data_IF_546324883825
#
_entry.id   IF_546324883825
#
_cell.length_a   1.000
_cell.length_b   1.000
_cell.length_c   1.000
_cell.angle_alpha   90.00
_cell.angle_beta   90.00
_cell.angle_gamma   90.00
#
_symmetry.space_group_name_H-M   'P 1'
#
loop_
_entity.id
_entity.type
_entity.pdbx_description
1 polymer ?
#
# COMPACT_ATOMS: atom_id res chain seq x y z
N UNK A 1 -14.72 -7.58 20.58
CA UNK A 1 -13.20 -8.28 20.31
C UNK A 1 -12.76 -7.54 18.83
N UNK A 2 -11.92 -6.77 18.99
CA UNK A 2 -11.60 -6.03 17.73
C UNK A 2 -12.02 -6.03 16.60
N UNK A 3 -13.15 -4.90 16.28
CA UNK A 3 -13.31 -4.79 14.44
C UNK A 3 -12.14 -4.72 13.93
N UNK A 4 -11.21 -5.40 12.81
CA UNK A 4 -10.81 -5.61 12.03
C UNK A 4 -10.93 -4.52 11.03
N UNK A 5 -10.65 -3.55 10.97
CA UNK A 5 -10.41 -2.26 10.33
C UNK A 5 -9.59 -3.07 8.91
N UNK A 6 -10.21 -3.64 8.27
CA UNK A 6 -9.26 -3.54 6.54
C UNK A 6 -9.55 -2.72 5.82
N UNK A 7 -7.91 -2.36 5.79
CA UNK A 7 -7.91 -1.37 4.78
C UNK A 7 -8.49 -1.34 3.17
N UNK A 8 -8.16 -2.66 2.65
CA UNK A 8 -8.93 -3.20 1.67
C UNK A 8 -9.87 -4.49 1.65
N UNK A 9 -10.95 -4.47 0.65
CA UNK A 9 -12.31 -5.54 0.85
C UNK A 9 -10.90 -6.85 0.17
N UNK A 10 -11.96 -8.21 0.74
CA UNK A 10 -10.97 -9.24 0.29
C UNK A 10 -11.09 -8.92 -1.14
N UNK A 11 -11.97 -8.88 -2.02
CA UNK A 11 -11.96 -8.63 -3.55
C UNK A 11 -11.08 -7.86 -4.07
N UNK A 12 -10.42 -6.94 -3.33
CA UNK A 12 -9.53 -6.24 -4.01
C UNK A 12 -8.19 -6.51 -3.58
N UNK A 13 -7.81 -7.55 -2.29
CA UNK A 13 -6.67 -7.89 -1.84
C UNK A 13 -6.23 -9.50 -3.30
N UNK A 14 -7.45 -9.91 -3.63
CA UNK A 14 -7.83 -11.11 -4.61
C UNK A 14 -7.27 -10.59 -5.80
N UNK A 15 -7.98 -9.92 -6.47
CA UNK A 15 -7.61 -8.87 -7.57
C UNK A 15 -6.27 -8.31 -7.42
N UNK A 16 -5.56 -8.01 -6.47
CA UNK A 16 -4.15 -7.64 -6.49
C UNK A 16 -3.35 -8.74 -6.53
N UNK A 17 -3.74 -10.09 -6.19
CA UNK A 17 -3.17 -11.47 -6.45
C UNK A 17 -2.94 -11.71 -7.38
N UNK A 18 -4.10 -11.93 -8.27
CA UNK A 18 -4.10 -12.02 -9.47
C UNK A 18 -3.16 -11.46 -10.27
N UNK A 19 -3.06 -9.82 -10.48
CA UNK A 19 -2.30 -8.85 -11.18
C UNK A 19 -1.01 -8.72 -10.66
N UNK A 20 -0.61 -9.36 -9.77
CA UNK A 20 0.80 -9.17 -9.27
C UNK A 20 1.45 -10.78 -8.31
N UNK A 21 3.21 -10.40 -8.15
CA UNK A 21 3.67 -11.43 -7.45
C UNK A 21 3.76 -11.71 -5.94
N UNK A 22 2.98 -10.90 -5.43
CA UNK A 22 2.64 -10.54 -3.81
C UNK A 22 1.83 -11.13 -3.42
N UNK A 23 2.21 -11.85 -2.50
CA UNK A 23 0.70 -12.45 -0.84
C UNK A 23 -0.02 -11.22 -0.77
N UNK A 24 -1.35 -11.74 -0.25
CA UNK A 24 -1.33 -10.49 0.62
C UNK A 24 -1.14 -9.82 1.68
N UNK A 25 -0.27 -10.55 2.84
CA UNK A 25 0.60 -10.32 3.19
C UNK A 25 1.44 -9.23 3.12
N UNK A 26 2.27 -9.68 1.87
CA UNK A 26 3.12 -8.52 1.25
C UNK A 26 2.93 -7.25 0.67
N UNK A 27 1.07 -6.91 0.05
CA UNK A 27 0.04 -6.18 -0.14
C UNK A 27 0.49 -5.58 0.85
N UNK A 28 -0.07 -6.03 1.84
CA UNK A 28 -0.59 -5.10 2.99
C UNK A 28 0.95 -4.35 3.83
N UNK A 29 1.77 -5.25 3.79
CA UNK A 29 3.51 -4.57 4.03
C UNK A 29 3.36 -3.47 3.33
N UNK A 30 3.20 -3.50 1.66
CA UNK A 30 3.59 -2.20 0.75
C UNK A 30 2.74 -0.99 1.62
N UNK A 31 1.57 -1.61 1.49
CA UNK A 31 0.66 -0.14 1.81
C UNK A 31 1.32 0.46 3.22
N UNK A 32 1.46 -0.59 4.21
CA UNK A 32 2.32 0.22 5.71
C UNK A 32 3.13 0.93 5.38
N UNK A 33 3.77 0.65 4.49
CA UNK A 33 5.09 1.50 3.88
C UNK A 33 5.15 2.67 3.25
N UNK A 34 3.83 2.70 2.46
CA UNK A 34 3.51 3.77 1.65
C UNK A 34 2.92 4.68 2.56
N UNK A 35 1.83 4.38 3.73
CA UNK A 35 1.40 5.16 4.20
C UNK A 35 2.38 5.76 5.65
N UNK A 36 3.53 5.04 5.77
CA UNK A 36 4.30 5.85 6.62
C UNK A 36 5.12 6.96 6.13
N UNK A 37 5.40 7.00 4.50
CA UNK A 37 6.05 7.57 3.50
C UNK A 37 5.09 8.72 3.55
N UNK A 38 4.18 8.43 3.68
CA UNK A 38 2.87 9.92 2.65
C UNK A 38 2.03 9.94 3.85
N UNK A 39 1.74 10.06 5.41
CA UNK A 39 0.18 9.92 6.03
C UNK A 39 -0.83 10.98 5.47
N UNK A 40 -0.31 11.83 4.74
CA UNK A 40 -1.46 12.55 4.48
C UNK A 40 -1.84 12.23 3.07
N UNK A 41 -1.36 11.35 1.82
CA UNK A 41 -1.56 11.15 0.78
C UNK A 41 -2.35 9.85 0.78
N UNK A 42 -1.81 9.08 1.64
CA UNK A 42 -2.45 7.38 2.04
C UNK A 42 -3.32 7.03 3.15
N UNK A 43 -4.51 6.89 2.09
CA UNK A 43 -5.77 6.51 3.38
C UNK A 43 -5.65 5.23 3.78
N UNK A 44 -5.99 5.04 5.07
CA UNK A 44 -6.34 3.82 6.16
C UNK A 44 -7.49 3.17 5.00
N UNK A 45 -8.62 3.54 4.64
CA UNK A 45 -9.39 2.60 4.09
C UNK A 45 -9.52 3.31 2.62
N UNK A 46 -9.83 1.44 1.64
CA UNK A 46 -9.55 1.74 0.53
C UNK A 46 -10.82 1.01 -0.09
N UNK A 47 -11.93 0.77 0.65
CA UNK A 47 -12.88 0.16 0.20
C UNK A 47 -13.65 1.13 -0.61
N UNK A 48 -13.98 2.62 -1.06
CA UNK A 48 -14.45 3.26 -1.73
C UNK A 48 -13.33 3.36 -3.17
N UNK A 49 -12.69 2.73 -3.35
CA UNK A 49 -11.54 2.97 -4.54
C UNK A 49 -11.17 4.24 -4.80
N UNK A 50 -10.29 5.09 -3.86
CA UNK A 50 -10.10 6.59 -3.80
C UNK A 50 -8.92 6.36 -4.86
N UNK A 51 -8.86 7.48 -5.76
CA UNK A 51 -7.44 7.89 -6.61
C UNK A 51 -6.48 8.50 -5.59
N UNK A 52 -5.50 8.00 -5.51
CA UNK A 52 -4.32 8.24 -4.50
C UNK A 52 -3.11 8.17 -5.59
N UNK A 53 -1.99 9.34 -5.37
CA UNK A 53 -0.84 9.20 -6.25
C UNK A 53 0.04 9.51 -5.04
N UNK A 54 0.92 8.36 -4.75
CA UNK A 54 2.16 8.72 -4.31
C UNK A 54 3.30 9.34 -4.97
N UNK A 55 3.92 10.91 -4.91
CA UNK A 55 4.67 11.22 -5.81
C UNK A 55 5.53 10.23 -5.87
N UNK A 56 6.51 9.64 -7.32
CA UNK A 56 7.58 8.93 -7.59
C UNK A 56 8.93 9.12 -7.03
N UNK A 57 8.92 10.68 -6.32
CA UNK A 57 10.04 11.44 -5.74
C UNK A 57 10.51 11.14 -4.10
N UNK A 58 9.57 10.87 -3.72
CA UNK A 58 9.29 10.16 -2.17
C UNK A 58 9.67 8.74 -1.96
N UNK A 59 8.98 8.28 -3.27
CA UNK A 59 9.60 6.65 -3.14
C UNK A 59 10.98 5.98 -3.43
N UNK A 60 11.60 6.77 -4.25
CA UNK A 60 13.53 6.95 -4.93
C UNK A 60 14.20 7.61 -4.10
N UNK A 61 13.63 8.40 -3.08
CA UNK A 61 14.17 8.96 -1.55
C UNK A 61 14.07 7.91 -0.81
N UNK A 62 13.68 6.64 -0.52
CA UNK A 62 13.50 5.49 0.57
C UNK A 62 14.86 5.26 -0.07
N UNK A 63 15.61 4.89 1.36
CA UNK A 63 17.02 4.39 1.73
C UNK A 63 17.07 2.94 0.77
N UNK A 64 16.05 2.30 1.08
CA UNK A 64 15.83 0.87 0.49
C UNK A 64 16.10 0.69 -1.06
N UNK A 65 15.70 2.04 -1.67
CA UNK A 65 15.77 1.98 -3.29
C UNK A 65 16.83 2.65 -3.81
N UNK A 66 18.03 2.69 -2.39
CA UNK A 66 19.15 3.91 -2.99
C UNK A 66 20.68 3.06 -3.36
N UNK A 67 19.99 1.67 -3.26
CA UNK A 67 21.04 0.77 -3.40
C UNK A 67 21.84 0.50 -4.43
N UNK A 68 21.93 1.24 -5.22
CA UNK A 68 22.36 1.07 -6.89
C UNK A 68 23.17 2.47 -7.14
N UNK A 69 23.84 3.08 -6.32
CA UNK A 69 24.97 3.97 -7.28
C UNK A 69 26.52 3.24 -6.73
#
# INVERSE_FOLDING_TARGET
MGNKQTTFTDEQLEAFQDCTFFTRKEILRLHSRYRELAPHLVPLDYTNNPDIRVPLALIVAMPELKVHR
#
